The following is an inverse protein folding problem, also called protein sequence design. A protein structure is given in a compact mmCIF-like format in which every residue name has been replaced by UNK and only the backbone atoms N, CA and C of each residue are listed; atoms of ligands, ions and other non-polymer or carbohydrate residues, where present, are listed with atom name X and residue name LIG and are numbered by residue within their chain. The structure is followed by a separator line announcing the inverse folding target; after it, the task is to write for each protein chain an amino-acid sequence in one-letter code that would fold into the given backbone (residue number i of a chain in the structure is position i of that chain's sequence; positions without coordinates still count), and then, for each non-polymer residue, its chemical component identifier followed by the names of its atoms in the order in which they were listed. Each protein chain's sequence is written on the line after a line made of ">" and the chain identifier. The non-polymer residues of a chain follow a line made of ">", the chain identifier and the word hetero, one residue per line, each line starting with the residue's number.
data_IF_024336577155
#
_entry.id   IF_024336577155
#
_cell.length_a   1.000
_cell.length_b   1.000
_cell.length_c   1.000
_cell.angle_alpha   90.00
_cell.angle_beta   90.00
_cell.angle_gamma   90.00
#
_symmetry.space_group_name_H-M   'P 1'
#
loop_
_entity.id
_entity.type
_entity.pdbx_description
1 polymer ?
#
# COMPACT_ATOMS: atom_id res chain seq x y z
N UNK A 1 -14.11 -5.89 11.51
CA UNK A 1 -13.98 -4.13 10.82
C UNK A 1 -12.96 -3.90 10.24
N UNK A 2 -12.45 -3.68 8.71
CA UNK A 2 -11.38 -3.27 8.67
C UNK A 2 -11.39 -1.94 8.96
N UNK A 3 -10.14 -1.17 9.72
CA UNK A 3 -9.66 0.52 9.64
C UNK A 3 -9.49 0.94 8.52
N UNK A 4 -9.64 1.76 8.46
CA UNK A 4 -9.46 2.93 7.21
C UNK A 4 -8.95 4.37 7.64
N UNK A 5 -7.73 4.55 7.17
CA UNK A 5 -6.70 5.41 7.41
C UNK A 5 -6.96 6.40 6.65
N UNK A 6 -6.76 7.54 6.09
CA UNK A 6 -6.49 8.41 5.31
C UNK A 6 -5.04 8.95 5.42
N UNK A 7 -4.63 8.84 3.92
CA UNK A 7 -2.84 9.36 3.75
C UNK A 7 -2.24 9.95 2.59
N UNK A 8 -2.00 11.18 3.33
CA UNK A 8 -1.57 12.45 2.20
C UNK A 8 -0.17 12.04 1.72
N UNK A 9 -0.14 12.10 0.36
CA UNK A 9 1.07 12.12 -0.42
C UNK A 9 1.57 13.60 -0.58
N UNK A 10 2.98 13.93 -0.71
CA UNK A 10 3.24 15.09 -1.10
C UNK A 10 3.53 15.42 -2.88
N UNK A 11 3.90 13.61 -2.89
CA UNK A 11 3.65 14.04 -4.52
C UNK A 11 3.17 13.00 -5.59
N UNK A 12 3.16 13.89 -6.90
CA UNK A 12 2.39 13.09 -7.53
C UNK A 12 1.83 11.48 -7.36
N UNK A 13 2.94 10.46 -7.26
CA UNK A 13 2.43 9.33 -6.74
C UNK A 13 3.68 8.94 -5.76
N UNK A 14 3.56 7.90 -4.85
CA UNK A 14 3.96 7.03 -4.25
C UNK A 14 4.19 5.15 -4.74
N UNK A 15 5.56 5.00 -4.58
CA UNK A 15 5.89 3.50 -4.99
C UNK A 15 4.88 2.44 -4.04
N UNK A 16 4.31 1.57 -3.93
CA UNK A 16 3.85 0.93 -3.32
C UNK A 16 5.00 0.02 -2.01
N UNK A 17 5.87 -0.50 -2.30
CA UNK A 17 6.72 -0.73 -1.59
C UNK A 17 7.13 0.45 -0.73
N UNK A 18 7.21 1.47 -0.83
CA UNK A 18 7.73 2.76 -0.29
C UNK A 18 6.68 3.13 0.73
N UNK A 19 5.42 2.99 -0.08
CA UNK A 19 3.91 3.63 0.65
C UNK A 19 3.83 2.17 2.06
N UNK A 20 4.02 1.16 1.69
CA UNK A 20 3.69 0.29 3.17
C UNK A 20 4.98 0.52 4.03
N UNK A 21 6.09 0.87 3.86
CA UNK A 21 7.10 1.01 4.84
C UNK A 21 7.26 2.26 5.22
N UNK A 22 7.01 3.72 4.63
CA UNK A 22 6.49 4.91 5.10
C UNK A 22 5.32 4.77 6.47
N UNK A 23 4.26 4.01 5.81
CA UNK A 23 3.27 3.98 6.68
C UNK A 23 3.41 3.03 7.79
N UNK A 24 4.56 1.87 8.08
CA UNK A 24 5.32 1.50 9.34
C UNK A 24 4.53 0.31 8.96
N UNK A 25 3.57 -0.65 8.12
CA UNK A 25 3.12 -1.73 7.87
C UNK A 25 4.06 -2.85 7.37
N UNK A 26 5.45 -2.18 7.18
CA UNK A 26 6.19 -3.64 7.15
C UNK A 26 7.45 -2.60 7.38
N UNK A 27 8.38 -3.63 8.27
CA UNK A 27 9.68 -2.86 8.85
C UNK A 27 10.83 -3.04 7.56
N UNK A 28 10.34 -3.31 6.69
CA UNK A 28 12.13 -3.10 5.46
C UNK A 28 11.36 -3.82 4.45
N UNK A 29 12.28 -3.15 3.24
CA UNK A 29 11.92 -3.56 1.47
C UNK A 29 11.86 -4.87 1.34
N UNK A 30 12.18 -5.62 2.03
CA UNK A 30 12.53 -7.21 2.09
C UNK A 30 11.34 -7.50 2.32
N UNK A 31 10.53 -6.93 3.37
CA UNK A 31 9.20 -7.43 3.78
C UNK A 31 8.28 -7.00 3.20
N UNK A 32 8.23 -5.60 2.46
CA UNK A 32 7.12 -5.43 1.65
C UNK A 32 7.52 -5.85 0.31
N UNK A 33 8.75 -6.31 -0.22
CA UNK A 33 8.77 -7.09 -1.26
C UNK A 33 7.79 -8.83 -0.84
N UNK A 34 7.79 -9.57 -0.05
CA UNK A 34 7.42 -10.60 0.82
C UNK A 34 5.64 -10.55 0.34
N UNK A 35 5.19 -9.57 1.17
CA UNK A 35 3.89 -9.38 1.87
C UNK A 35 3.27 -8.96 0.29
N UNK A 36 3.71 -8.14 -0.57
CA UNK A 36 2.84 -8.05 -2.73
C UNK A 36 3.50 -8.97 -2.95
N UNK A 37 4.41 -10.08 -3.38
CA UNK A 37 4.23 -10.97 -3.51
C UNK A 37 3.41 -12.29 -3.71
N UNK A 38 3.38 -12.71 -2.07
CA UNK A 38 2.29 -13.52 -1.73
C UNK A 38 1.13 -12.97 -1.44
N UNK A 39 0.41 -11.87 -2.35
CA UNK A 39 -0.93 -11.44 -3.15
C UNK A 39 -1.37 -10.86 -1.74
N UNK A 40 -0.91 -10.45 -0.68
CA UNK A 40 -1.45 -10.09 0.92
C UNK A 40 -1.90 -8.50 0.67
N UNK A 41 -1.68 -7.86 -0.96
CA UNK A 41 -1.88 -6.51 -0.80
C UNK A 41 -3.16 -6.03 -2.08
N UNK A 42 -3.96 -5.66 -2.14
CA UNK A 42 -5.34 -5.03 -3.02
C UNK A 42 -4.57 -3.75 -2.84
N UNK A 43 -4.78 -3.52 -4.48
CA UNK A 43 -4.68 -1.80 -4.41
C UNK A 43 -6.24 -1.84 -5.56
N UNK A 44 -7.13 -0.76 -5.35
CA UNK A 44 -8.68 -0.74 -5.72
C UNK A 44 -9.00 -2.09 -6.32
N UNK A 45 -9.21 -2.69 -4.95
CA UNK A 45 -9.93 -3.80 -4.95
C UNK A 45 -9.42 -4.87 -5.94
N UNK A 46 -8.22 -5.14 -6.63
CA UNK A 46 -7.13 -6.09 -7.35
C UNK A 46 -6.06 -6.31 -6.38
N UNK A 47 -5.98 -7.59 -6.32
CA UNK A 47 -4.73 -8.26 -5.64
C UNK A 47 -3.57 -7.34 -6.63
N UNK A 48 -2.34 -6.61 -5.66
CA UNK A 48 -1.11 -6.80 -6.86
C UNK A 48 0.03 -7.15 -5.81
N UNK A 49 0.56 -7.67 -7.21
CA UNK A 49 2.09 -8.25 -6.86
C UNK A 49 3.34 -7.95 -7.50
N UNK A 50 2.81 -6.54 -8.09
CA UNK A 50 4.26 -5.56 -8.60
C UNK A 50 4.55 -4.17 -7.61
N UNK A 51 5.49 -4.63 -6.77
CA UNK A 51 6.26 -3.68 -5.65
C UNK A 51 6.41 -2.27 -5.84
N UNK A 52 6.64 -1.82 -7.73
CA UNK A 52 6.35 -0.86 -7.92
C UNK A 52 5.35 -0.03 -8.05
N UNK A 53 4.23 -0.90 -7.96
CA UNK A 53 3.28 -0.18 -8.46
C UNK A 53 3.07 1.37 -8.04
N UNK A 54 2.61 2.49 -9.02
CA UNK A 54 2.47 3.94 -8.37
C UNK A 54 1.31 3.44 -7.76
N UNK A 55 1.25 4.47 -6.74
CA UNK A 55 0.33 4.91 -6.02
C UNK A 55 -0.03 6.44 -5.88
N UNK A 56 -1.45 6.99 -6.68
CA UNK A 56 -1.88 8.09 -6.57
C UNK A 56 -2.60 8.64 -5.75
N UNK A 57 -3.12 9.94 -5.61
CA UNK A 57 -4.38 10.06 -4.89
C UNK A 57 -5.36 9.58 -5.19
N UNK A 58 -6.79 9.32 -4.25
CA UNK A 58 -7.47 8.39 -4.52
C UNK A 58 -7.37 7.18 -4.88
N UNK A 59 -6.36 6.87 -4.83
CA UNK A 59 -6.16 4.99 -4.58
C UNK A 59 -6.33 4.49 -3.31
N UNK A 60 -6.89 3.45 -3.23
CA UNK A 60 -7.00 2.42 -1.89
C UNK A 60 -6.10 1.51 -1.90
N UNK A 61 -5.45 0.90 -1.11
CA UNK A 61 -4.60 0.40 -0.26
C UNK A 61 -4.90 -0.79 0.26
N UNK A 62 -5.52 -2.08 0.37
CA UNK A 62 -5.65 -2.86 1.58
C UNK A 62 -4.59 -3.65 1.63
N UNK A 63 -4.56 -3.87 3.04
CA UNK A 63 -3.45 -5.38 3.66
C UNK A 63 -3.78 -5.40 4.65
N UNK A 64 -3.41 -6.83 5.39
CA UNK A 64 -4.42 -7.10 6.56
C UNK A 64 -5.84 -6.82 6.66
N UNK A 65 -5.68 -5.83 7.98
CA UNK A 65 -6.91 -5.39 8.83
C UNK A 65 -7.04 -3.88 8.23
N UNK A 66 -6.38 -3.41 7.47
CA UNK A 66 -6.11 -1.87 7.18
C UNK A 66 -6.34 -1.42 6.34
N UNK A 67 -7.06 -0.28 5.63
CA UNK A 67 -7.13 0.06 4.43
C UNK A 67 -6.78 1.51 4.30
N UNK A 68 -6.32 1.92 3.96
CA UNK A 68 -5.64 3.37 3.27
C UNK A 68 -6.13 4.23 1.90
N UNK A 69 -6.39 5.15 2.48
CA UNK A 69 -7.19 6.01 1.56
C UNK A 69 -6.32 6.85 1.20
N UNK A 70 -5.60 7.21 -0.08
CA UNK A 70 -4.41 8.01 -1.00
C UNK A 70 -5.47 9.83 -0.74
N UNK A 71 -4.48 10.53 -0.14
CA UNK A 71 -5.17 11.69 -0.64
C UNK A 71 -4.27 12.75 -0.61
#
# INVERSE_FOLDING_TARGET
>A
MKNIEKVKISTEFIKLDQFLKWLAVVDSGSQAKQVILDGKVKVNDEVETRRGRKIYPEYKVEIFDKIYVVE
#
